data_IF_499578564542
#
_entry.id   IF_499578564542
#
_cell.length_a   1.000
_cell.length_b   1.000
_cell.length_c   1.000
_cell.angle_alpha   90.00
_cell.angle_beta   90.00
_cell.angle_gamma   90.00
#
_symmetry.space_group_name_H-M   'P 1'
#
loop_
_entity.id
_entity.type
_entity.pdbx_description
1 polymer ?
#
# COMPACT_ATOMS: atom_id res chain seq x y z
N UNK A 1 -14.08 -14.50 -4.79
CA UNK A 1 -13.37 -15.02 -5.32
C UNK A 1 -12.79 -14.45 -7.39
N UNK A 2 -13.51 -14.78 -8.28
CA UNK A 2 -13.26 -14.11 -9.06
C UNK A 2 -12.05 -12.80 -9.42
N UNK A 3 -13.28 -11.98 -8.20
CA UNK A 3 -12.93 -10.02 -8.65
C UNK A 3 -11.42 -9.92 -7.69
N UNK A 4 -11.04 -11.45 -6.66
CA UNK A 4 -9.97 -10.85 -5.58
C UNK A 4 -8.13 -11.22 -6.09
N UNK A 5 -9.06 -12.58 -7.36
CA UNK A 5 -8.06 -13.16 -7.98
C UNK A 5 -7.40 -11.62 -9.20
N UNK A 6 -8.08 -11.31 -9.91
CA UNK A 6 -7.81 -10.05 -10.88
C UNK A 6 -7.24 -9.33 -10.17
N UNK A 7 -7.41 -8.68 -9.13
CA UNK A 7 -6.93 -7.87 -8.40
C UNK A 7 -5.16 -7.84 -8.20
N UNK A 8 -5.26 -9.32 -7.66
CA UNK A 8 -3.93 -9.56 -7.60
C UNK A 8 -2.58 -9.44 -8.47
N UNK A 9 -3.51 -10.45 -9.05
CA UNK A 9 -2.93 -10.31 -10.58
C UNK A 9 -2.37 -8.74 -11.38
N UNK A 10 -3.38 -8.18 -11.20
CA UNK A 10 -3.41 -6.71 -11.60
C UNK A 10 -1.82 -6.17 -10.80
N UNK A 11 -1.93 -6.15 -9.18
CA UNK A 11 -0.84 -5.99 -8.36
C UNK A 11 0.49 -6.06 -8.59
N UNK A 12 0.34 -7.93 -9.23
CA UNK A 12 1.57 -8.67 -9.67
C UNK A 12 2.76 -7.83 -10.40
N UNK A 13 1.67 -8.16 -11.84
CA UNK A 13 2.02 -7.48 -12.89
C UNK A 13 3.01 -6.03 -13.03
N UNK A 14 2.38 -5.11 -11.79
CA UNK A 14 2.49 -3.40 -11.27
C UNK A 14 3.97 -3.77 -10.81
N UNK A 15 3.91 -4.73 -9.77
CA UNK A 15 5.42 -4.89 -9.73
C UNK A 15 6.57 -5.82 -10.42
N UNK A 16 6.18 -6.30 -11.08
CA UNK A 16 7.12 -6.64 -11.76
C UNK A 16 7.83 -5.98 -12.84
N UNK A 17 6.71 -4.83 -13.13
CA UNK A 17 7.10 -3.50 -14.48
C UNK A 17 8.54 -2.75 -13.41
N UNK A 18 8.51 -2.51 -12.21
CA UNK A 18 9.78 -2.03 -11.88
C UNK A 18 11.47 -3.39 -12.36
N UNK A 19 11.38 -4.06 -12.57
CA UNK A 19 12.44 -4.63 -13.02
C UNK A 19 13.10 -4.57 -14.17
N UNK A 20 12.20 -3.75 -15.09
CA UNK A 20 12.43 -3.37 -16.54
C UNK A 20 12.89 -1.88 -16.47
N UNK A 21 13.39 -1.38 -15.24
CA UNK A 21 14.17 -0.50 -14.73
C UNK A 21 15.41 -0.66 -15.33
N UNK A 22 15.79 -1.73 -14.76
CA UNK A 22 17.30 -2.21 -15.14
C UNK A 22 18.62 -1.91 -13.89
N UNK A 23 17.76 -1.53 -13.06
CA UNK A 23 18.91 -1.55 -11.75
C UNK A 23 18.62 -2.17 -10.88
N UNK A 24 19.99 -2.44 -9.94
CA UNK A 24 19.76 -3.11 -8.79
C UNK A 24 18.83 -2.62 -7.79
N UNK A 25 18.50 -1.35 -7.45
CA UNK A 25 17.26 -0.74 -7.02
C UNK A 25 15.82 -1.51 -7.01
N UNK A 26 15.31 -1.46 -8.49
CA UNK A 26 14.42 -1.62 -9.30
C UNK A 26 14.28 -3.01 -9.22
N UNK A 27 15.02 -3.91 -9.63
CA UNK A 27 14.78 -5.64 -9.09
C UNK A 27 14.44 -5.83 -7.61
N UNK A 28 15.50 -4.93 -6.30
CA UNK A 28 15.20 -5.30 -5.41
C UNK A 28 14.08 -4.93 -4.95
N UNK A 29 13.17 -3.74 -5.31
CA UNK A 29 11.69 -3.32 -4.99
C UNK A 29 10.66 -4.04 -5.85
N UNK A 30 11.24 -4.70 -7.11
CA UNK A 30 10.36 -5.62 -7.02
C UNK A 30 10.25 -6.97 -6.31
N UNK A 31 10.90 -7.60 -5.99
CA UNK A 31 11.29 -8.84 -5.19
C UNK A 31 10.50 -8.67 -3.54
N UNK A 32 11.05 -7.02 -3.09
CA UNK A 32 10.01 -6.94 -1.62
C UNK A 32 8.81 -6.99 -1.98
N UNK A 33 8.39 -6.17 -2.96
CA UNK A 33 6.56 -5.87 -3.36
C UNK A 33 6.36 -7.30 -3.63
N UNK A 34 6.56 -8.21 -4.20
CA UNK A 34 6.28 -9.02 -4.39
C UNK A 34 5.99 -10.38 -3.73
N UNK A 35 7.10 -10.48 -2.11
CA UNK A 35 6.48 -10.93 -1.38
C UNK A 35 5.78 -10.28 -0.46
N UNK A 36 5.70 -8.63 -0.60
CA UNK A 36 4.25 -8.31 0.04
C UNK A 36 2.72 -8.44 -0.36
N UNK A 37 2.57 -8.52 -1.44
CA UNK A 37 1.72 -9.07 -2.09
C UNK A 37 0.86 -10.52 -1.86
N UNK A 38 2.11 -11.39 -1.85
CA UNK A 38 1.72 -12.72 -1.27
C UNK A 38 1.76 -12.94 -0.23
N UNK A 39 2.10 -11.89 1.04
CA UNK A 39 1.72 -12.14 2.11
C UNK A 39 0.30 -11.33 1.96
N UNK A 40 -0.40 -11.00 1.64
CA UNK A 40 -1.33 -9.90 1.69
C UNK A 40 -2.92 -11.02 1.09
N UNK A 41 -2.19 -11.67 0.00
CA UNK A 41 -3.17 -12.81 -0.62
C UNK A 41 -3.22 -13.83 0.04
N UNK A 42 -2.00 -14.26 1.04
CA UNK A 42 -1.99 -15.60 1.87
C UNK A 42 -2.57 -14.84 3.70
N UNK A 43 -2.27 -14.08 4.01
CA UNK A 43 -2.90 -13.69 5.20
C UNK A 43 -4.03 -12.45 6.07
N UNK A 44 -4.40 -12.41 4.31
CA UNK A 44 -5.71 -11.07 4.80
C UNK A 44 -5.18 -9.99 5.21
N UNK A 45 -5.79 -8.48 4.77
CA UNK A 45 -6.06 -7.33 5.17
C UNK A 45 -5.97 -6.81 6.81
N UNK A 46 -6.27 -7.97 7.55
CA UNK A 46 -6.96 -7.58 8.99
C UNK A 46 -6.05 -8.80 10.07
N UNK A 47 -4.93 -9.16 9.32
CA UNK A 47 -4.13 -10.23 10.20
C UNK A 47 -2.77 -9.42 10.63
N UNK A 48 -1.89 -10.22 11.41
CA UNK A 48 -0.42 -9.47 11.30
C UNK A 48 0.10 -9.38 10.10
N UNK A 49 -0.68 -10.37 8.89
CA UNK A 49 0.07 -10.30 7.55
C UNK A 49 -0.13 -8.89 6.96
N UNK A 50 -1.14 -7.95 7.13
CA UNK A 50 -0.99 -6.63 6.84
C UNK A 50 0.22 -5.85 7.25
N UNK A 51 0.51 -5.51 8.42
CA UNK A 51 1.54 -5.05 9.05
C UNK A 51 2.58 -5.17 8.25
N UNK A 52 2.76 -6.79 8.12
CA UNK A 52 4.21 -7.14 7.58
C UNK A 52 4.12 -6.92 6.14
N UNK A 53 3.33 -6.84 5.35
CA UNK A 53 3.11 -6.58 3.96
C UNK A 53 3.13 -4.76 4.09
N UNK A 54 2.46 -4.09 4.56
CA UNK A 54 2.71 -2.54 4.74
C UNK A 54 4.31 -2.19 5.05
N UNK A 55 4.84 -2.85 6.28
CA UNK A 55 6.20 -2.54 6.06
C UNK A 55 7.06 -2.71 4.86
N UNK A 56 6.69 -3.91 4.29
CA UNK A 56 7.42 -4.56 2.82
C UNK A 56 7.34 -3.32 1.61
N UNK A 57 6.34 -3.09 1.71
CA UNK A 57 5.61 -1.98 0.62
C UNK A 57 6.22 -0.23 0.96
N UNK A 58 6.81 -0.30 2.51
CA UNK A 58 7.32 0.92 2.50
C UNK A 58 8.82 0.59 2.14
N UNK A 59 9.45 -0.63 2.87
CA UNK A 59 10.86 -0.93 2.14
C UNK A 59 10.92 -1.09 0.87
N UNK A 60 9.56 -1.16 0.17
CA UNK A 60 9.66 -0.74 -1.25
C UNK A 60 10.09 0.26 -1.97
N UNK A 61 8.88 0.79 -1.62
CA UNK A 61 9.21 2.57 -1.66
C UNK A 61 10.72 3.13 -1.52
N UNK A 62 11.19 2.70 -0.43
CA UNK A 62 12.61 3.23 -0.12
C UNK A 62 13.57 2.55 -1.23
N UNK A 63 13.78 1.41 -1.49
CA UNK A 63 14.15 1.13 -3.11
C UNK A 63 13.39 1.72 -4.20
N UNK A 64 12.35 2.38 -4.28
CA UNK A 64 12.03 2.66 -5.51
C UNK A 64 12.90 4.14 -5.24
N UNK A 65 12.79 4.76 -4.46
CA UNK A 65 13.18 6.40 -4.58
C UNK A 65 14.59 5.94 -4.40
N UNK A 66 15.59 4.88 -4.59
CA UNK A 66 16.96 5.15 -5.20
C UNK A 66 17.01 4.46 -6.59
N UNK A 67 15.97 4.08 -7.08
CA UNK A 67 16.14 3.88 -8.26
C UNK A 67 16.08 4.55 -9.57
N UNK A 68 16.91 4.03 -10.56
CA UNK A 68 16.60 4.93 -12.32
C UNK A 68 15.39 5.55 -12.31
N UNK A 69 14.19 5.14 -11.93
CA UNK A 69 12.97 5.53 -11.93
C UNK A 69 12.82 6.68 -11.63
N UNK A 70 13.12 6.93 -10.82
CA UNK A 70 12.81 8.33 -10.33
C UNK A 70 14.02 9.53 -10.75
N UNK A 71 15.04 8.95 -11.33
CA UNK A 71 15.62 10.09 -11.80
C UNK A 71 15.06 10.89 -12.87
N UNK A 72 15.66 12.44 -12.40
CA UNK A 72 14.76 13.61 -13.36
C UNK A 72 13.24 14.03 -12.65
N UNK A 73 12.92 12.95 -11.77
CA UNK A 73 11.54 13.43 -11.25
C UNK A 73 11.29 13.19 -9.66
N UNK A 74 11.76 14.79 -9.17
CA UNK A 74 11.80 15.08 -7.93
C UNK A 74 10.87 14.82 -7.07
N UNK A 75 9.73 15.47 -7.71
CA UNK A 75 8.12 15.38 -7.50
C UNK A 75 7.90 13.85 -7.16
N UNK A 76 8.28 13.15 -8.02
CA UNK A 76 7.82 11.49 -8.38
C UNK A 76 8.44 10.78 -7.02
N UNK A 77 9.68 11.24 -6.69
CA UNK A 77 10.77 10.69 -5.80
C UNK A 77 9.95 11.11 -4.39
N UNK A 78 9.02 12.48 -3.94
CA UNK A 78 8.65 13.08 -2.59
C UNK A 78 7.57 12.49 -2.65
N UNK A 79 6.70 12.08 -3.56
CA UNK A 79 5.08 11.26 -3.62
C UNK A 79 5.57 9.96 -3.21
N UNK A 80 6.76 9.29 -3.86
CA UNK A 80 6.99 7.89 -3.62
C UNK A 80 7.29 7.74 -1.76
N UNK A 81 7.73 9.17 -0.90
CA UNK A 81 8.41 9.16 0.04
C UNK A 81 7.20 9.16 1.09
N UNK A 82 6.88 9.73 0.94
CA UNK A 82 5.40 10.17 1.50
C UNK A 82 4.46 8.76 1.12
N UNK A 83 4.23 8.11 0.26
CA UNK A 83 3.39 7.21 0.55
C UNK A 83 4.35 6.13 1.34
N UNK A 84 5.41 5.84 1.52
CA UNK A 84 6.96 4.73 2.09
C UNK A 84 6.10 5.24 3.66
N UNK A 85 5.80 6.60 3.65
CA UNK A 85 5.78 6.66 5.54
C UNK A 85 4.13 6.30 5.92
N UNK A 86 3.37 6.56 4.82
CA UNK A 86 2.12 6.23 4.77
C UNK A 86 1.85 4.79 5.13
N UNK A 87 2.68 3.44 4.27
CA UNK A 87 2.76 2.79 4.89
C UNK A 87 3.53 2.25 5.83
N UNK A 88 4.31 2.86 6.31
CA UNK A 88 5.32 2.26 7.66
C UNK A 88 4.04 2.87 8.59
N UNK A 89 3.65 3.85 8.93
CA UNK A 89 2.00 3.83 9.55
C UNK A 89 1.45 2.98 9.71
N UNK A 90 0.56 2.59 8.46
CA UNK A 90 -0.25 1.38 8.69
C UNK A 90 0.46 0.06 8.97
N UNK A 91 1.64 -0.25 8.91
CA UNK A 91 2.75 -1.19 9.48
C UNK A 91 2.66 -1.22 11.13
N UNK A 92 1.75 -0.16 11.50
CA UNK A 92 1.83 0.28 13.31
C UNK A 92 0.58 -0.38 13.71
N UNK A 93 -0.52 -1.14 13.15
CA UNK A 93 -1.81 -1.83 13.37
C UNK A 93 -1.60 -2.85 14.11
N UNK A 94 -0.29 -3.84 13.94
CA UNK A 94 -0.29 -5.29 14.80
C UNK A 94 0.42 -4.72 16.28
N UNK A 95 1.19 -4.45 15.99
CA UNK A 95 2.15 -3.24 17.02
C UNK A 95 0.95 -2.85 18.19
N UNK A 96 -0.20 -2.03 17.51
CA UNK A 96 -1.32 -1.33 18.65
C UNK A 96 -1.93 -2.67 18.75
N UNK A 97 -2.62 -3.08 18.19
CA UNK A 97 -3.80 -4.13 18.34
C UNK A 97 -3.05 -5.43 19.72
N UNK A 98 -1.58 -5.78 19.57
CA UNK A 98 -0.58 -6.49 20.78
C UNK A 98 -0.85 -5.26 22.18
N UNK A 99 -0.58 -4.11 21.51
CA UNK A 99 -0.60 -3.30 23.03
C UNK A 99 -1.86 -3.11 23.46
N UNK A 100 -3.56 -3.02 22.85
CA UNK A 100 -4.42 -2.84 23.31
C UNK A 100 -4.81 -4.26 24.11
N UNK A 101 -4.00 -5.28 23.87
CA UNK A 101 -4.69 -7.24 24.61
C UNK A 101 -3.82 -6.92 25.19
N UNK A 102 -2.48 -6.26 25.73
CA UNK A 102 -1.59 -6.69 27.16
C UNK A 102 -2.30 -5.58 28.09
N UNK A 103 -2.84 -3.75 27.44
CA UNK A 103 -3.62 -3.24 28.01
C UNK A 103 -5.07 -3.22 28.95
N UNK A 104 -5.45 -4.36 28.75
CA UNK A 104 -7.16 -5.28 28.41
C UNK A 104 -7.42 -5.51 29.65
N UNK A 105 -5.92 -6.03 30.68
CA UNK A 105 -5.39 -6.88 31.63
C UNK A 105 -5.40 -5.35 33.10
N UNK A 106 -5.58 -3.98 32.28
CA UNK A 106 -4.81 -3.17 33.56
C UNK A 106 -6.06 -1.85 33.30
N UNK A 107 -6.42 -1.30 32.04
CA UNK A 107 -7.04 -0.68 31.99
C UNK A 107 -8.20 -0.80 30.92
N UNK A 108 -9.33 -0.92 31.14
CA UNK A 108 -9.91 -1.40 30.06
C UNK A 108 -10.80 -0.39 29.08
N UNK A 109 -10.93 1.01 29.30
CA UNK A 109 -10.93 1.97 28.54
C UNK A 109 -9.81 2.38 27.88
N UNK A 110 -8.17 2.36 28.00
CA UNK A 110 -7.15 2.46 27.12
C UNK A 110 -6.58 1.45 26.07
N UNK A 111 -7.61 0.04 26.56
CA UNK A 111 -7.94 -1.21 25.67
C UNK A 111 -8.56 -0.33 24.13
N UNK A 112 -9.78 -0.49 25.15
CA UNK A 112 -10.68 -0.07 23.67
C UNK A 112 -10.81 1.46 23.12
N UNK A 113 -10.00 2.28 23.60
CA UNK A 113 -9.33 3.18 22.25
C UNK A 113 -8.10 2.25 21.52
N UNK A 114 -6.86 1.92 22.44
CA UNK A 114 -6.17 1.25 21.29
C UNK A 114 -6.70 0.39 20.21
N UNK A 115 -7.89 -0.68 20.34
CA UNK A 115 -8.76 -1.17 19.94
C UNK A 115 -8.88 -0.22 18.14
N UNK A 116 -9.71 0.53 18.71
CA UNK A 116 -10.60 1.73 17.92
C UNK A 116 -9.50 2.12 17.17
N UNK A 117 -8.50 2.51 17.07
CA UNK A 117 -6.60 3.22 16.70
C UNK A 117 -6.38 2.12 15.83
N UNK A 118 -5.82 0.95 16.12
CA UNK A 118 -6.01 -0.42 15.05
C UNK A 118 -6.73 -0.07 13.72
N UNK A 119 -8.20 -0.43 13.97
CA UNK A 119 -9.13 -0.51 13.50
C UNK A 119 -9.30 0.88 12.41
N UNK A 120 -8.89 1.83 12.80
CA UNK A 120 -8.67 2.63 12.02
C UNK A 120 -7.69 3.24 10.81
N UNK A 121 -6.22 3.04 11.42
CA UNK A 121 -4.93 2.62 10.89
C UNK A 121 -5.43 2.39 9.34
N UNK A 122 -5.69 0.99 8.80
CA UNK A 122 -6.11 0.73 7.51
C UNK A 122 -6.86 1.75 6.84
N UNK A 123 -7.39 2.36 7.12
CA UNK A 123 -8.08 3.17 6.78
C UNK A 123 -8.19 4.81 6.10
N UNK A 124 -7.31 4.78 7.28
CA UNK A 124 -6.02 6.30 7.28
C UNK A 124 -5.64 6.09 6.07
N UNK A 125 -4.75 5.30 6.24
CA UNK A 125 -3.56 4.90 5.35
C UNK A 125 -4.01 4.32 3.45
N UNK A 126 -5.29 3.80 3.12
CA UNK A 126 -5.84 3.59 2.46
C UNK A 126 -6.21 4.82 1.78
N UNK A 127 -7.05 5.77 2.76
CA UNK A 127 -7.31 7.29 1.71
C UNK A 127 -6.13 7.82 1.32
N UNK A 128 -5.25 8.25 2.13
CA UNK A 128 -3.83 9.26 1.97
C UNK A 128 -3.25 8.22 0.42
N UNK A 129 -3.28 6.82 0.95
CA UNK A 129 -2.66 6.33 -0.65
C UNK A 129 -3.24 6.58 -2.21
N UNK A 130 -4.49 6.71 -2.42
CA UNK A 130 -5.19 6.90 -2.96
C UNK A 130 -5.09 8.69 -3.68
N UNK A 131 -5.31 9.01 -2.59
CA UNK A 131 -4.93 10.84 -2.57
C UNK A 131 -3.75 10.67 -3.37
N UNK A 132 -2.60 10.07 -2.68
CA UNK A 132 -1.44 10.31 -3.39
C UNK A 132 -0.66 9.47 -4.37
N UNK A 133 -2.10 8.56 -5.09
CA UNK A 133 -1.27 8.02 -5.91
C UNK A 133 -2.08 8.70 -7.37
N UNK A 134 -3.46 9.58 -7.55
CA UNK A 134 -3.52 10.09 -8.15
C UNK A 134 -2.80 11.46 -8.81
N UNK A 135 -2.11 12.54 -7.79
CA UNK A 135 -0.92 13.29 -8.34
C UNK A 135 0.33 12.56 -8.91
N UNK A 136 0.35 11.17 -8.25
CA UNK A 136 1.77 10.45 -9.22
C UNK A 136 1.33 10.21 -10.46
N UNK A 137 0.35 9.60 -10.20
CA UNK A 137 0.14 9.07 -11.94
C UNK A 137 0.04 10.04 -12.93
N UNK A 138 -0.33 11.49 -12.35
CA UNK A 138 -0.73 13.02 -13.47
C UNK A 138 0.86 13.24 -13.37
N UNK A 139 1.45 13.03 -12.42
CA UNK A 139 2.88 13.83 -12.54
C UNK A 139 3.68 12.60 -13.30
N UNK A 140 4.01 11.73 -13.83
CA UNK A 140 4.52 11.00 -14.77
C UNK A 140 3.52 11.06 -15.94
N UNK A 141 2.30 10.92 -16.03
CA UNK A 141 1.61 11.32 -17.36
C UNK A 141 2.28 12.79 -17.87
N UNK A 142 2.63 13.70 -17.23
CA UNK A 142 3.75 14.75 -17.91
C UNK A 142 4.78 14.94 -18.26
N UNK A 143 5.48 14.27 -17.28
CA UNK A 143 6.97 13.82 -17.15
C UNK A 143 7.64 13.63 -18.57
N UNK A 144 7.47 13.21 -19.35
CA UNK A 144 7.75 13.13 -20.75
C UNK A 144 9.30 12.13 -21.10
N UNK A 145 9.32 11.56 -19.84
CA UNK A 145 11.13 10.74 -19.93
C UNK A 145 10.69 9.10 -20.58
N UNK A 146 11.84 8.88 -21.25
CA UNK A 146 11.64 7.03 -21.19
C UNK A 146 11.33 5.98 -19.46
N UNK A 147 11.31 6.13 -18.74
CA UNK A 147 10.84 5.70 -17.44
C UNK A 147 9.16 5.89 -17.29
N UNK A 148 9.17 6.96 -17.28
CA UNK A 148 7.35 7.19 -17.03
C UNK A 148 6.42 6.47 -17.61
N UNK A 149 6.84 6.02 -18.71
CA UNK A 149 5.71 5.52 -18.82
C UNK A 149 5.56 3.59 -18.31
N UNK A 150 6.68 2.87 -17.65
CA UNK A 150 7.05 2.16 -16.80
C UNK A 150 6.11 2.17 -15.48
N UNK A 151 6.35 3.63 -14.67
CA UNK A 151 5.57 4.15 -13.83
C UNK A 151 4.25 4.23 -13.78
N UNK A 152 4.17 4.83 -14.79
CA UNK A 152 2.45 4.94 -15.11
C UNK A 152 1.74 4.02 -15.14
N UNK A 153 2.00 2.93 -15.96
CA UNK A 153 1.65 1.19 -16.32
C UNK A 153 1.71 0.72 -14.85
N UNK A 154 3.09 0.70 -13.97
CA UNK A 154 2.92 0.33 -12.67
C UNK A 154 1.60 0.69 -11.34
N UNK A 155 1.72 1.84 -11.70
CA UNK A 155 0.90 3.12 -11.02
C UNK A 155 -0.86 2.52 -11.59
N UNK A 156 -0.89 2.60 -12.81
CA UNK A 156 -2.25 1.97 -13.17
C UNK A 156 -2.71 0.72 -12.80
N UNK A 157 -1.63 -0.27 -12.96
CA UNK A 157 -2.09 -1.53 -11.94
C UNK A 157 -2.74 -1.51 -10.70
N UNK A 158 -1.61 -0.94 -10.08
CA UNK A 158 -2.26 -0.52 -8.72
C UNK A 158 -3.27 -0.21 -8.10
N UNK A 159 -3.70 0.88 -9.26
CA UNK A 159 -5.36 1.52 -9.13
C UNK A 159 -6.39 0.70 -9.28
N UNK A 160 -5.80 -0.12 -10.37
CA UNK A 160 -6.60 -1.01 -11.17
C UNK A 160 -7.45 -1.96 -10.23
N UNK A 161 -5.93 -2.76 -9.12
CA UNK A 161 -6.18 -3.57 -8.18
C UNK A 161 -6.54 -2.73 -7.11
N UNK A 162 -6.63 -1.76 -6.41
CA UNK A 162 -7.24 -1.20 -5.33
C UNK A 162 -8.44 -1.09 -6.10
N UNK A 163 -9.44 -1.11 -7.08
CA UNK A 163 -10.75 -1.21 -7.36
C UNK A 163 -11.58 -2.51 -7.36
N UNK A 164 -10.01 -3.28 -7.67
CA UNK A 164 -10.82 -4.77 -8.00
C UNK A 164 -11.39 -5.42 -6.58
N UNK A 165 -10.13 -5.21 -6.10
CA UNK A 165 -9.86 -5.47 -4.59
C UNK A 165 -10.84 -5.02 -3.46
N UNK A 166 -11.90 -4.08 -3.65
CA UNK A 166 -12.68 -3.23 -3.69
C UNK A 166 -12.35 -2.28 -2.02
N UNK A 167 -11.61 -2.03 -2.37
CA UNK A 167 -10.71 -1.13 -1.10
C UNK A 167 -11.56 0.25 -0.99
N UNK A 168 -11.66 0.90 -2.88
CA UNK A 168 -12.54 1.78 -2.31
C UNK A 168 -13.92 1.48 -2.42
N UNK A 169 -14.39 0.52 -2.66
CA UNK A 169 -15.82 0.46 -2.32
C UNK A 169 -15.91 -0.01 -0.64
N UNK A 170 -14.93 0.11 0.24
CA UNK A 170 -15.37 -0.19 1.61
C UNK A 170 -14.66 0.85 2.31
N UNK A 171 -14.25 2.17 1.73
CA UNK A 171 -14.65 3.64 1.60
C UNK A 171 -15.47 4.31 1.24
N UNK A 172 -16.19 4.02 0.36
CA UNK A 172 -17.41 4.47 0.10
C UNK A 172 -18.69 4.60 0.61
N UNK A 173 -18.40 3.03 0.95
CA UNK A 173 -19.67 1.86 1.98
C UNK A 173 -19.89 2.54 3.41
N UNK A 174 -19.91 3.89 3.42
CA UNK A 174 -20.72 4.38 4.83
C UNK A 174 -21.77 4.76 5.10
N UNK A 175 -23.44 4.13 4.74
CA UNK A 175 -24.63 4.63 4.29
C UNK A 175 -25.64 3.25 4.54
N UNK A 176 -25.21 2.13 5.30
CA UNK A 176 -26.70 1.79 5.49
C UNK A 176 -26.36 0.97 6.84
N UNK A 177 -27.93 1.20 7.85
CA UNK A 177 -28.09 0.62 8.94
C UNK A 177 -28.48 -0.83 8.27
N UNK A 178 -27.53 -1.65 9.10
CA UNK A 178 -28.23 -3.35 9.84
C UNK A 178 -27.74 -4.37 8.72
N UNK A 179 -27.06 -5.44 8.62
CA UNK A 179 -27.26 -7.13 8.25
C UNK A 179 -26.29 -7.89 9.15
N UNK A 180 -26.70 -8.24 10.18
CA UNK A 180 -27.27 -9.48 10.28
C UNK A 180 -25.78 -10.58 10.26
#
# INVERSE_FOLDING_TARGET
MKSENWGGIASLCGSLLFMLAGDSAGITATGICLAAEFIFATRGHRTWGYSLGCALISLCGFFLTASRLMDGNDLLRHLTMVMMVVWAFAAIRWPVEILSNFTATKNEVLAQILRKLADYIPRIASIISITMRLPMLVTVAFAGEHFSGLMFSALTCYLIADVLLGRLQTLLKRGGPGRT
#
